data_IF_931482331375
#
_entry.id   IF_931482331375
#
_cell.length_a   1.000
_cell.length_b   1.000
_cell.length_c   1.000
_cell.angle_alpha   90.00
_cell.angle_beta   90.00
_cell.angle_gamma   90.00
#
_symmetry.space_group_name_H-M   'P 1'
#
loop_
_entity.id
_entity.type
_entity.pdbx_description
1 polymer ?
#
# COMPACT_ATOMS: atom_id res chain seq x y z
N UNK A 1 44.91 39.25 -52.48
CA UNK A 1 43.64 38.91 -51.73
C UNK A 1 43.87 38.99 -50.14
N UNK A 2 44.65 39.99 -49.56
CA UNK A 2 44.79 40.10 -48.17
C UNK A 2 42.90 40.71 -47.70
N UNK A 3 42.56 41.31 -48.47
CA UNK A 3 41.11 42.22 -47.98
C UNK A 3 40.33 41.10 -47.95
N UNK A 4 40.14 40.30 -49.11
CA UNK A 4 38.78 38.92 -49.15
C UNK A 4 39.54 38.40 -47.58
N UNK A 5 40.36 37.99 -47.60
CA UNK A 5 40.80 37.09 -46.66
C UNK A 5 40.35 37.69 -44.83
N UNK A 6 40.27 38.68 -44.73
CA UNK A 6 40.04 39.83 -43.69
C UNK A 6 38.74 39.73 -43.66
N UNK A 7 37.99 39.92 -44.46
CA UNK A 7 36.61 40.03 -44.84
C UNK A 7 35.93 38.46 -44.51
N UNK A 8 36.23 37.70 -44.69
CA UNK A 8 36.02 36.12 -44.74
C UNK A 8 35.89 36.55 -43.24
N UNK A 9 37.13 36.13 -42.48
CA UNK A 9 37.30 35.83 -41.30
C UNK A 9 36.31 36.79 -40.68
N UNK A 10 36.02 38.16 -40.77
CA UNK A 10 34.87 38.79 -40.10
C UNK A 10 33.36 38.60 -40.09
N UNK A 11 33.50 37.79 -41.29
CA UNK A 11 31.92 37.12 -41.38
C UNK A 11 32.00 35.64 -40.66
N UNK A 12 33.03 34.98 -40.62
CA UNK A 12 32.73 34.02 -39.41
C UNK A 12 32.85 34.37 -38.29
N UNK A 13 33.35 35.28 -37.71
CA UNK A 13 33.25 35.70 -36.78
C UNK A 13 31.95 35.95 -36.14
N UNK A 14 31.49 36.82 -37.08
CA UNK A 14 29.92 37.40 -36.43
C UNK A 14 28.99 36.41 -36.60
N UNK A 15 28.86 35.34 -37.54
CA UNK A 15 28.64 34.09 -37.32
C UNK A 15 28.20 33.21 -36.39
N UNK A 16 29.68 33.38 -35.75
CA UNK A 16 29.72 32.46 -34.52
C UNK A 16 29.63 32.96 -33.50
N UNK A 17 29.05 34.57 -33.37
CA UNK A 17 28.55 35.04 -31.89
C UNK A 17 27.37 34.86 -32.21
N UNK A 18 26.88 34.85 -33.28
CA UNK A 18 25.27 34.96 -33.28
C UNK A 18 24.77 33.63 -32.97
N UNK A 19 25.61 32.30 -33.58
CA UNK A 19 25.13 31.02 -33.11
C UNK A 19 25.57 30.76 -31.51
N UNK A 20 26.68 31.30 -30.77
CA UNK A 20 26.83 31.33 -29.18
C UNK A 20 25.48 32.22 -28.68
N UNK A 21 25.41 33.59 -29.07
CA UNK A 21 23.82 34.05 -28.93
C UNK A 21 22.72 33.16 -28.96
N UNK A 22 22.21 32.37 -29.68
CA UNK A 22 21.25 31.31 -30.16
C UNK A 22 21.06 30.31 -28.96
N UNK A 23 22.52 29.81 -29.19
CA UNK A 23 22.52 28.96 -27.98
C UNK A 23 22.01 28.98 -26.51
N UNK A 24 22.82 29.90 -25.94
CA UNK A 24 22.55 30.88 -25.07
C UNK A 24 21.50 31.00 -24.55
N UNK A 25 20.60 31.47 -25.37
CA UNK A 25 18.88 31.49 -25.17
C UNK A 25 18.16 30.63 -25.14
N UNK A 26 18.44 29.69 -25.95
CA UNK A 26 17.32 28.28 -25.89
C UNK A 26 18.06 27.34 -25.68
N UNK A 27 18.95 27.03 -24.92
CA UNK A 27 19.50 25.70 -24.50
C UNK A 27 20.15 26.29 -22.84
N UNK A 28 20.35 27.31 -22.68
CA UNK A 28 21.15 27.52 -21.00
C UNK A 28 19.75 28.13 -20.51
N UNK A 29 18.67 29.27 -21.03
CA UNK A 29 18.00 30.02 -20.30
C UNK A 29 16.64 28.72 -19.98
N UNK A 30 16.53 27.94 -20.58
CA UNK A 30 15.50 26.90 -19.78
C UNK A 30 16.14 25.89 -18.92
N UNK A 31 17.23 25.68 -18.98
CA UNK A 31 18.05 24.78 -17.89
C UNK A 31 18.52 25.91 -16.83
N UNK A 32 18.41 27.17 -16.62
CA UNK A 32 18.77 27.88 -15.63
C UNK A 32 17.29 28.00 -14.69
N UNK A 33 15.95 27.99 -15.70
CA UNK A 33 14.95 28.43 -15.07
C UNK A 33 14.27 26.51 -14.54
N UNK A 34 15.28 25.67 -15.07
CA UNK A 34 14.67 24.13 -14.55
C UNK A 34 15.45 24.26 -12.47
N UNK A 35 16.78 24.85 -13.16
CA UNK A 35 17.72 24.85 -11.75
C UNK A 35 16.98 25.69 -10.94
N UNK A 36 16.60 27.00 -11.20
CA UNK A 36 15.60 28.17 -10.33
C UNK A 36 14.70 27.53 -9.35
N UNK A 37 13.76 26.21 -10.14
CA UNK A 37 12.85 25.83 -9.60
C UNK A 37 12.78 24.65 -9.06
N UNK A 38 13.95 23.76 -8.86
CA UNK A 38 14.27 23.06 -8.19
C UNK A 38 15.45 23.08 -6.85
N UNK A 39 16.31 24.51 -6.70
CA UNK A 39 16.80 25.08 -5.16
C UNK A 39 15.91 25.63 -4.64
N UNK A 40 14.25 25.47 -4.96
CA UNK A 40 13.24 25.79 -4.15
C UNK A 40 12.68 24.24 -2.80
N UNK A 41 13.44 23.27 -4.01
CA UNK A 41 13.33 21.43 -3.12
C UNK A 41 14.40 21.15 -2.36
N UNK A 42 15.97 21.83 -3.13
CA UNK A 42 16.96 21.15 -2.68
C UNK A 42 18.23 22.03 -2.53
N UNK A 43 18.70 22.01 -1.07
CA UNK A 43 19.79 22.87 -0.94
C UNK A 43 21.10 22.75 -2.10
N UNK A 44 21.32 23.91 -2.96
CA UNK A 44 22.33 23.60 -4.36
C UNK A 44 23.61 23.72 -3.42
N UNK A 45 24.17 23.07 -3.39
CA UNK A 45 25.82 22.80 -3.30
C UNK A 45 26.40 23.14 -4.80
N UNK A 46 27.47 23.31 -4.30
CA UNK A 46 28.38 23.86 -5.89
C UNK A 46 28.96 22.12 -6.85
N UNK A 47 27.64 22.00 -7.48
CA UNK A 47 27.88 20.99 -8.10
C UNK A 47 27.50 21.50 -9.32
N UNK A 48 28.28 20.37 -10.38
CA UNK A 48 27.45 20.77 -11.72
C UNK A 48 26.09 20.65 -11.91
N UNK A 49 25.44 21.63 -12.98
CA UNK A 49 24.22 21.97 -12.34
C UNK A 49 23.37 21.03 -13.37
N UNK A 50 23.93 19.74 -14.20
CA UNK A 50 23.05 18.80 -14.89
C UNK A 50 23.30 17.81 -13.23
N UNK A 51 24.13 17.75 -13.22
CA UNK A 51 24.25 16.10 -11.59
C UNK A 51 23.44 16.95 -10.51
N UNK A 52 23.48 18.39 -10.35
CA UNK A 52 22.05 18.74 -9.25
C UNK A 52 20.21 18.48 -10.03
N UNK A 53 20.35 18.95 -11.18
CA UNK A 53 19.11 18.70 -11.64
C UNK A 53 18.86 16.74 -11.52
N UNK A 54 19.79 15.99 -11.80
CA UNK A 54 19.48 14.56 -11.84
C UNK A 54 19.40 13.97 -10.55
N UNK A 55 20.30 14.63 -9.50
CA UNK A 55 20.21 14.61 -8.11
C UNK A 55 18.77 14.64 -7.52
N UNK A 56 18.30 16.19 -7.82
CA UNK A 56 17.48 16.17 -7.45
C UNK A 56 15.76 15.72 -7.40
N UNK A 57 16.26 15.33 -8.93
CA UNK A 57 14.82 14.56 -9.84
C UNK A 57 14.68 13.58 -9.09
N UNK A 58 15.69 12.06 -8.86
CA UNK A 58 16.01 11.10 -8.22
C UNK A 58 15.86 11.18 -6.85
N UNK A 59 15.82 12.31 -6.07
CA UNK A 59 14.93 12.48 -4.61
C UNK A 59 13.85 12.56 -4.72
N UNK A 60 13.65 13.54 -5.93
CA UNK A 60 11.37 13.88 -5.78
C UNK A 60 10.84 12.58 -5.95
N UNK A 61 11.68 11.58 -7.25
CA UNK A 61 10.64 9.92 -7.13
C UNK A 61 11.16 9.44 -6.05
N UNK A 62 11.92 9.24 -5.35
CA UNK A 62 12.16 8.41 -4.47
C UNK A 62 11.58 8.97 -3.11
N UNK A 63 11.02 10.19 -2.73
CA UNK A 63 9.99 10.54 -1.76
C UNK A 63 8.40 10.33 -2.47
N UNK A 64 7.96 10.40 -3.64
CA UNK A 64 7.33 10.25 -4.31
C UNK A 64 6.78 8.39 -3.81
N UNK A 65 7.66 8.06 -3.84
CA UNK A 65 7.35 6.27 -3.85
C UNK A 65 7.41 6.43 -2.34
N UNK A 66 8.20 6.55 -1.48
CA UNK A 66 8.04 6.71 0.09
C UNK A 66 6.53 7.15 0.30
N UNK A 67 6.16 8.18 -0.10
CA UNK A 67 4.89 8.64 0.34
C UNK A 67 3.55 7.89 -0.59
N UNK A 68 3.71 7.34 -1.34
CA UNK A 68 2.96 6.76 -2.31
C UNK A 68 2.85 5.29 -1.04
N UNK A 69 3.92 4.57 -1.07
CA UNK A 69 4.23 4.08 0.05
C UNK A 69 3.34 3.72 1.48
N UNK A 70 3.81 5.15 2.42
CA UNK A 70 3.33 5.61 3.16
C UNK A 70 1.68 5.76 3.16
N UNK A 71 0.72 6.57 1.77
CA UNK A 71 -0.30 6.29 1.73
C UNK A 71 -0.42 4.87 2.00
N UNK A 72 -0.72 4.20 0.89
CA UNK A 72 -0.97 2.98 1.39
C UNK A 72 -1.10 1.82 2.20
N UNK A 73 0.17 2.27 3.34
CA UNK A 73 0.21 1.45 4.56
C UNK A 73 -0.96 2.21 5.45
N UNK A 74 -0.96 3.24 5.40
CA UNK A 74 -1.95 3.74 6.52
C UNK A 74 -3.46 3.37 5.55
N UNK A 75 -3.84 3.33 4.73
CA UNK A 75 -4.84 3.50 3.97
C UNK A 75 -5.51 1.88 4.46
N UNK A 76 -4.54 0.46 4.27
CA UNK A 76 -5.01 -0.54 4.81
C UNK A 76 -5.13 -0.55 6.30
N UNK A 77 -4.09 0.15 7.17
CA UNK A 77 -4.29 0.43 8.64
C UNK A 77 -5.41 0.55 9.09
N UNK A 78 -5.94 1.95 8.20
CA UNK A 78 -7.46 2.46 8.46
C UNK A 78 -8.65 1.76 8.07
N UNK A 79 -8.58 0.76 7.17
CA UNK A 79 -9.21 0.22 6.47
C UNK A 79 -9.58 -1.25 7.97
N UNK A 80 -8.31 -1.67 8.29
CA UNK A 80 -8.53 -2.78 9.33
C UNK A 80 -8.92 -2.13 10.40
N UNK A 81 -8.89 -1.04 10.50
CA UNK A 81 -9.29 -0.34 12.31
C UNK A 81 -10.89 -0.21 11.88
N UNK A 82 -11.12 0.25 10.60
CA UNK A 82 -12.67 0.30 10.37
C UNK A 82 -13.72 -1.06 10.76
N UNK A 83 -12.46 -2.13 9.89
CA UNK A 83 -13.33 -3.21 9.69
C UNK A 83 -13.52 -3.98 11.55
N UNK A 84 -12.23 -3.55 12.38
CA UNK A 84 -12.70 -4.51 13.73
C UNK A 84 -13.69 -3.50 14.33
N UNK A 85 -13.96 -2.19 14.24
CA UNK A 85 -14.66 -0.96 14.73
C UNK A 85 -16.37 -1.75 14.44
N UNK A 86 -16.26 -1.80 13.23
CA UNK A 86 -17.67 -2.58 12.26
C UNK A 86 -18.20 -3.64 13.02
N UNK A 87 -17.30 -4.23 13.51
CA UNK A 87 -17.41 -5.81 14.31
C UNK A 87 -17.78 -5.75 15.94
N UNK A 88 -17.02 -4.58 16.07
CA UNK A 88 -17.37 -4.32 17.70
C UNK A 88 -18.32 -4.08 18.30
N UNK A 89 -19.49 -3.26 16.70
CA UNK A 89 -20.68 -2.67 16.71
C UNK A 89 -20.19 -0.86 17.02
N UNK A 90 -18.95 -0.62 17.19
CA UNK A 90 -18.90 0.91 17.37
C UNK A 90 -18.92 1.91 16.39
N UNK A 91 -19.25 1.80 15.47
CA UNK A 91 -19.74 2.31 14.03
C UNK A 91 -21.58 3.20 13.89
N UNK A 92 -21.72 4.10 13.66
CA UNK A 92 -23.24 4.63 12.99
C UNK A 92 -23.14 4.29 11.34
N UNK A 93 -24.43 4.39 11.60
CA UNK A 93 -25.30 3.96 10.25
C UNK A 93 -23.86 4.58 8.65
N UNK A 94 -23.79 6.03 9.54
CA UNK A 94 -23.10 6.98 8.83
C UNK A 94 -22.10 6.45 7.99
N UNK A 95 -21.36 6.40 9.61
CA UNK A 95 -20.21 5.90 9.90
C UNK A 95 -19.65 4.78 8.68
N UNK A 96 -20.45 3.40 8.54
CA UNK A 96 -20.31 1.92 8.06
C UNK A 96 -20.35 2.76 6.28
N UNK A 97 -21.59 3.54 6.03
CA UNK A 97 -22.08 3.71 4.30
C UNK A 97 -20.44 4.73 4.30
N UNK A 98 -19.86 5.92 4.86
CA UNK A 98 -19.01 6.25 4.68
C UNK A 98 -17.01 5.59 4.17
N UNK A 99 -17.37 4.46 5.19
CA UNK A 99 -16.42 3.98 4.93
C UNK A 99 -16.32 2.50 3.92
N UNK A 100 -17.50 1.84 3.53
CA UNK A 100 -18.24 0.94 2.61
C UNK A 100 -17.39 1.99 1.26
N UNK A 101 -17.56 3.03 0.99
CA UNK A 101 -17.39 3.98 -0.22
C UNK A 101 -15.45 4.00 0.28
N UNK A 102 -15.45 4.44 1.08
CA UNK A 102 -14.20 4.85 1.20
C UNK A 102 -13.31 3.29 1.33
N UNK A 103 -13.42 2.13 1.61
CA UNK A 103 -12.66 1.09 1.54
C UNK A 103 -13.05 0.44 0.15
N UNK A 104 -14.01 0.42 -0.42
CA UNK A 104 -14.29 0.04 -1.46
C UNK A 104 -14.96 -1.43 -1.27
N UNK A 105 -15.71 -1.47 -0.02
CA UNK A 105 -16.38 -3.00 0.42
C UNK A 105 -18.30 -3.12 -0.01
N UNK A 106 -17.98 -2.32 -1.29
CA UNK A 106 -19.36 -2.51 -2.00
C UNK A 106 -19.82 -4.28 -2.24
N UNK A 107 -18.39 -4.79 -1.84
CA UNK A 107 -19.21 -6.53 -2.05
C UNK A 107 -19.77 -6.63 -1.03
N UNK A 108 -19.81 -6.43 0.26
CA UNK A 108 -20.07 -6.72 1.65
C UNK A 108 -21.75 -6.10 1.61
N UNK A 109 -22.40 -5.70 0.44
CA UNK A 109 -23.84 -4.88 0.73
C UNK A 109 -24.90 -6.25 0.80
N UNK A 110 -24.79 -7.72 0.68
CA UNK A 110 -25.28 -8.89 0.58
C UNK A 110 -25.44 -9.29 1.54
N UNK A 111 -25.97 -10.52 1.95
CA UNK A 111 -25.73 -11.90 3.30
C UNK A 111 -24.26 -12.13 3.28
N UNK A 112 -24.09 -11.86 4.12
CA UNK A 112 -22.80 -11.91 4.94
C UNK A 112 -22.70 -12.93 5.95
N UNK A 113 -21.92 -13.89 6.20
CA UNK A 113 -21.11 -14.91 7.30
C UNK A 113 -19.60 -14.34 7.73
N UNK A 114 -19.93 -14.21 9.23
CA UNK A 114 -18.68 -13.96 9.63
C UNK A 114 -17.96 -14.67 10.62
N UNK A 115 -17.13 -15.29 10.14
CA UNK A 115 -15.95 -16.71 10.83
C UNK A 115 -14.97 -15.76 11.75
N UNK A 116 -14.93 -16.18 12.74
CA UNK A 116 -13.72 -16.03 13.58
C UNK A 116 -12.88 -17.06 14.19
N UNK A 117 -11.69 -16.70 13.44
CA UNK A 117 -10.39 -17.44 14.14
C UNK A 117 -9.83 -17.21 15.09
N UNK A 118 -9.69 -18.16 16.21
CA UNK A 118 -8.70 -17.81 17.43
C UNK A 118 -7.21 -18.47 17.59
N UNK A 119 -6.32 -18.38 17.73
CA UNK A 119 -5.40 -19.73 18.17
C UNK A 119 -5.25 -19.72 19.76
N UNK A 120 -5.79 -20.90 19.78
CA UNK A 120 -6.35 -22.01 20.91
C UNK A 120 -4.80 -21.82 21.89
N UNK A 121 -3.75 -22.29 21.31
CA UNK A 121 -2.75 -22.13 22.21
C UNK A 121 -1.33 -20.91 21.41
N UNK A 122 -0.66 -20.05 22.31
CA UNK A 122 0.36 -20.02 21.73
C UNK A 122 1.52 -20.61 21.76
N UNK A 123 2.41 -20.81 20.30
CA UNK A 123 3.32 -21.92 20.19
C UNK A 123 4.09 -21.75 21.37
N UNK A 124 4.16 -23.02 21.78
CA UNK A 124 5.06 -23.88 23.16
C UNK A 124 6.38 -22.84 22.75
N UNK A 125 7.07 -21.90 22.26
CA UNK A 125 8.28 -21.84 22.09
C UNK A 125 8.74 -21.11 23.05
N UNK A 126 10.00 -22.04 23.62
CA UNK A 126 10.32 -21.89 24.99
C UNK A 126 10.73 -20.22 25.23
N UNK A 127 10.85 -20.24 27.18
CA UNK A 127 10.93 -18.57 27.63
C UNK A 127 11.92 -17.54 26.64
N UNK A 128 12.21 -17.57 25.60
CA UNK A 128 13.55 -16.91 24.94
C UNK A 128 12.89 -16.32 23.45
N UNK A 129 11.84 -16.49 23.00
CA UNK A 129 11.44 -15.91 21.54
C UNK A 129 11.12 -14.94 21.64
N UNK A 130 12.02 -14.37 20.35
CA UNK A 130 11.40 -13.12 20.42
C UNK A 130 9.96 -12.28 19.81
N UNK A 131 9.77 -10.89 20.28
CA UNK A 131 8.30 -10.74 19.66
C UNK A 131 8.29 -11.13 18.23
N UNK A 132 9.36 -10.47 17.27
CA UNK A 132 9.63 -10.71 15.89
C UNK A 132 9.49 -12.24 15.74
N UNK A 133 9.29 -13.41 15.87
CA UNK A 133 8.67 -14.75 15.74
C UNK A 133 7.42 -14.72 15.99
N UNK A 134 6.59 -14.21 16.77
CA UNK A 134 5.09 -14.14 16.98
C UNK A 134 4.56 -13.46 15.91
N UNK A 135 5.18 -12.28 15.73
CA UNK A 135 4.92 -11.30 14.76
C UNK A 135 4.72 -11.96 13.17
N UNK A 136 5.89 -12.54 12.94
CA UNK A 136 5.99 -13.62 11.80
C UNK A 136 4.96 -14.99 11.75
N UNK A 137 4.63 -15.20 12.91
CA UNK A 137 3.94 -16.72 12.49
C UNK A 137 2.13 -15.53 12.38
N UNK A 138 2.10 -14.83 12.87
CA UNK A 138 0.49 -13.73 12.51
C UNK A 138 0.64 -13.34 10.93
N UNK A 139 1.36 -12.98 10.97
CA UNK A 139 1.52 -12.39 9.48
C UNK A 139 1.26 -13.98 8.77
N UNK A 140 2.23 -14.98 8.62
CA UNK A 140 2.01 -16.39 8.03
C UNK A 140 0.66 -16.38 8.14
N UNK A 141 -0.26 -16.58 9.14
CA UNK A 141 -1.74 -17.46 9.49
C UNK A 141 -2.24 -16.25 8.76
N UNK A 142 -2.64 -14.95 8.73
CA UNK A 142 -3.26 -14.05 7.80
C UNK A 142 -3.00 -13.73 6.38
N UNK A 143 -1.40 -14.44 5.82
CA UNK A 143 -1.50 -14.59 4.93
C UNK A 143 -2.00 -15.78 3.98
N UNK A 144 -1.88 -16.95 4.63
CA UNK A 144 -2.84 -18.32 4.31
C UNK A 144 -4.04 -17.79 4.02
N UNK A 145 -4.73 -17.34 5.34
CA UNK A 145 -6.30 -17.08 5.28
C UNK A 145 -6.45 -16.27 3.60
N UNK A 146 -5.60 -15.42 3.47
CA UNK A 146 -5.70 -14.38 2.20
C UNK A 146 -5.24 -15.28 1.10
N UNK A 147 -4.83 -16.20 1.11
CA UNK A 147 -4.17 -16.73 -0.05
C UNK A 147 -5.47 -17.79 -0.26
N UNK A 148 -5.90 -18.46 0.44
CA UNK A 148 -7.09 -19.72 0.53
C UNK A 148 -8.43 -18.45 0.08
N UNK A 149 -8.65 -17.44 0.65
CA UNK A 149 -9.61 -16.59 -0.19
C UNK A 149 -9.87 -15.14 -0.95
N UNK A 150 -8.42 -15.35 -1.51
CA UNK A 150 -7.96 -13.93 -2.74
C UNK A 150 -8.76 -14.85 -4.11
N UNK A 151 -8.98 -16.00 -4.09
CA UNK A 151 -9.72 -17.25 -4.69
C UNK A 151 -11.04 -16.50 -4.88
N UNK A 152 -12.12 -16.15 -4.34
CA UNK A 152 -13.23 -15.77 -3.88
C UNK A 152 -12.95 -14.04 -3.69
N UNK A 153 -13.23 -13.39 -4.70
CA UNK A 153 -13.68 -11.77 -5.09
C UNK A 153 -14.11 -10.95 -3.95
N UNK A 154 -14.85 -11.81 -2.69
CA UNK A 154 -15.60 -11.38 -2.20
C UNK A 154 -15.94 -11.59 -0.71
N UNK A 155 -14.51 -11.57 -0.04
CA UNK A 155 -14.05 -11.76 1.42
C UNK A 155 -13.49 -10.76 1.52
N UNK A 156 -13.32 -10.54 2.87
CA UNK A 156 -12.49 -9.10 3.59
C UNK A 156 -11.75 -9.71 4.74
N UNK A 157 -10.87 -10.31 5.05
CA UNK A 157 -9.93 -10.84 6.15
C UNK A 157 -8.67 -9.62 6.52
N UNK A 158 -8.73 -10.04 8.09
CA UNK A 158 -8.01 -9.04 9.08
C UNK A 158 -8.27 -9.71 10.00
N UNK A 159 -7.11 -9.24 11.00
CA UNK A 159 -6.50 -9.46 12.42
C UNK A 159 -7.78 -8.79 13.43
N UNK A 160 -8.37 -9.04 14.50
CA UNK A 160 -8.84 -8.16 14.80
C UNK A 160 -8.13 -7.81 16.54
N UNK A 161 -7.17 -8.97 16.69
CA UNK A 161 -6.21 -8.47 17.88
C UNK A 161 -5.29 -9.62 17.73
N UNK A 162 -4.33 -9.24 18.91
CA UNK A 162 -2.73 -10.60 18.82
C UNK A 162 -3.29 -12.12 18.91
N UNK A 163 -4.90 -12.42 19.08
CA UNK A 163 -4.86 -14.11 19.17
C UNK A 163 -6.14 -14.44 17.92
N UNK A 164 -6.90 -13.57 17.45
CA UNK A 164 -8.19 -13.00 16.63
C UNK A 164 -7.92 -13.11 15.43
N UNK A 165 -8.58 -13.56 14.10
CA UNK A 165 -8.61 -13.33 12.56
C UNK A 165 -9.79 -13.04 12.42
N UNK A 166 -10.67 -12.36 11.91
CA UNK A 166 -11.98 -12.38 11.13
C UNK A 166 -11.60 -12.69 10.06
N UNK A 167 -12.90 -13.38 8.94
CA UNK A 167 -13.39 -13.17 8.20
C UNK A 167 -14.66 -13.09 8.01
N UNK A 168 -15.03 -12.31 7.09
CA UNK A 168 -16.18 -11.55 6.68
C UNK A 168 -16.58 -12.02 4.99
N UNK A 169 -17.52 -12.95 4.55
CA UNK A 169 -17.41 -13.33 3.08
C UNK A 169 -19.19 -13.31 3.28
N UNK A 170 -19.13 -13.21 1.76
CA UNK A 170 -20.72 -13.69 0.97
C UNK A 170 -21.66 -14.74 1.82
N UNK A 171 -22.56 -14.89 1.98
CA UNK A 171 -23.53 -15.51 2.26
C UNK A 171 -23.06 -17.02 1.46
N UNK A 172 -22.58 -18.09 1.85
CA UNK A 172 -22.56 -19.64 1.29
C UNK A 172 -23.03 -20.76 2.45
N UNK A 173 -23.10 -21.85 1.22
CA UNK A 173 -23.67 -22.84 2.31
C UNK A 173 -22.96 -23.10 3.98
N UNK A 174 -23.21 -22.97 4.59
CA UNK A 174 -22.93 -23.29 6.21
C UNK A 174 -21.60 -24.37 6.49
N UNK A 175 -22.47 -25.58 5.47
CA UNK A 175 -21.57 -26.90 5.67
C UNK A 175 -20.46 -26.49 4.95
N UNK A 176 -19.76 -25.96 3.77
CA UNK A 176 -18.96 -25.48 2.80
C UNK A 176 -18.24 -24.89 3.32
N UNK A 177 -18.99 -23.74 4.50
CA UNK A 177 -18.03 -23.01 4.74
C UNK A 177 -17.21 -23.80 6.23
N UNK A 178 -17.90 -24.04 6.87
CA UNK A 178 -17.44 -25.13 7.83
C UNK A 178 -16.20 -26.21 7.46
N UNK A 179 -16.48 -26.97 6.42
CA UNK A 179 -15.47 -27.97 5.65
C UNK A 179 -14.10 -27.19 4.93
N UNK A 180 -14.11 -26.47 4.59
CA UNK A 180 -13.39 -25.17 3.82
C UNK A 180 -12.23 -24.57 4.97
N UNK A 181 -13.15 -24.35 6.14
CA UNK A 181 -12.21 -23.85 7.44
C UNK A 181 -12.02 -24.81 7.91
N UNK A 182 -12.29 -25.71 8.73
CA UNK A 182 -11.65 -26.98 8.54
C UNK A 182 -10.23 -27.81 7.97
N UNK A 183 -10.28 -27.56 6.50
CA UNK A 183 -9.10 -27.72 5.55
C UNK A 183 -7.85 -27.09 5.78
N UNK A 184 -8.85 -25.75 6.03
CA UNK A 184 -7.71 -24.31 5.84
C UNK A 184 -6.90 -24.14 7.28
N UNK A 185 -7.91 -24.57 8.41
CA UNK A 185 -7.01 -25.27 9.61
C UNK A 185 -5.90 -25.77 9.81
N UNK A 186 -6.22 -27.26 8.96
CA UNK A 186 -5.84 -28.39 9.11
C UNK A 186 -4.13 -28.09 8.51
N UNK A 187 -4.41 -27.20 7.45
CA UNK A 187 -3.33 -27.03 6.65
C UNK A 187 -1.68 -25.86 7.43
N UNK A 188 -2.67 -25.09 8.71
CA UNK A 188 -1.95 -23.89 9.18
C UNK A 188 -0.98 -25.21 10.34
N UNK A 189 -2.31 -25.63 10.72
CA UNK A 189 -1.47 -26.65 11.95
C UNK A 189 -0.28 -27.32 12.01
N UNK A 190 -0.75 -27.90 10.67
CA UNK A 190 0.73 -28.81 10.18
C UNK A 190 1.98 -28.30 10.28
N UNK A 191 1.80 -26.61 9.45
CA UNK A 191 2.80 -25.84 8.89
C UNK A 191 3.52 -24.96 10.20
N UNK A 192 2.69 -24.37 11.10
CA UNK A 192 3.20 -23.18 11.81
C UNK A 192 2.98 -23.83 13.61
N UNK A 193 2.61 -25.39 13.72
CA UNK A 193 2.75 -25.91 15.09
C UNK A 193 1.53 -25.05 15.31
N UNK A 194 0.53 -24.65 15.33
CA UNK A 194 0.38 -23.48 16.50
C UNK A 194 -1.54 -24.33 16.16
N UNK A 195 -2.37 -24.11 17.21
CA UNK A 195 -3.51 -24.73 17.31
C UNK A 195 -4.73 -23.48 16.98
N UNK A 196 -5.25 -24.05 15.91
CA UNK A 196 -6.61 -22.46 15.91
C UNK A 196 -7.74 -23.50 16.00
N UNK A 197 -8.72 -22.69 16.57
CA UNK A 197 -10.13 -23.06 16.60
C UNK A 197 -10.84 -21.78 15.84
N UNK A 198 -11.62 -22.03 14.99
CA UNK A 198 -13.24 -21.06 14.13
C UNK A 198 -14.02 -21.14 14.59
N UNK A 199 -15.02 -19.97 14.79
CA UNK A 199 -16.50 -20.05 14.51
C UNK A 199 -17.33 -19.27 13.64
N UNK A 200 -17.92 -20.14 13.55
CA UNK A 200 -19.04 -19.77 11.90
C UNK A 200 -20.35 -18.91 12.70
N UNK A 201 -20.45 -17.38 12.47
CA UNK A 201 -21.29 -17.08 12.77
C UNK A 201 -22.67 -17.15 11.63
N UNK A 202 -23.78 -16.89 12.43
CA UNK A 202 -25.61 -16.53 11.78
C UNK A 202 -25.01 -15.44 10.36
N UNK A 203 -26.01 -16.37 9.43
CA UNK A 203 -26.08 -15.03 8.58
C UNK A 203 -26.29 -13.99 8.72
N UNK A 204 -25.99 -12.60 8.59
CA UNK A 204 -26.81 -11.81 8.51
C UNK A 204 -27.00 -10.83 7.22
N UNK A 205 -28.10 -10.00 7.17
CA UNK A 205 -28.50 -9.80 5.66
C UNK A 205 -27.90 -8.75 5.20
N UNK A 206 -27.53 -7.90 6.16
CA UNK A 206 -26.21 -6.59 5.40
C UNK A 206 -24.87 -6.38 6.30
N UNK A 207 -24.26 -5.93 6.01
CA UNK A 207 -23.03 -5.02 6.85
C UNK A 207 -23.56 -4.60 7.98
N UNK A 208 -24.94 -4.01 8.18
CA UNK A 208 -25.06 -3.00 9.28
C UNK A 208 -25.79 -4.11 10.47
N UNK A 209 -25.72 -5.24 10.00
CA UNK A 209 -26.04 -6.53 10.81
C UNK A 209 -24.63 -7.10 11.71
N UNK A 210 -23.75 -6.45 11.62
CA UNK A 210 -22.29 -7.13 11.55
C UNK A 210 -22.05 -7.85 13.03
N UNK A 211 -22.28 -6.89 14.11
CA UNK A 211 -22.28 -6.21 15.28
C UNK A 211 -23.46 -7.07 15.60
N UNK A 212 -24.49 -7.68 15.70
CA UNK A 212 -25.33 -8.22 16.27
C UNK A 212 -25.31 -9.68 16.05
N UNK A 213 -24.27 -10.25 15.13
CA UNK A 213 -24.42 -11.61 14.81
C UNK A 213 -23.57 -12.82 15.94
#
# INVERSE_FOLDING_TARGET
>A
NIITSLIICAVLIIIGFGLAFLATQHVYAPISNVITMFKKYADYKDEDEIMFIKNTASHIVRMNYDLIEYVNSNHLLMKYKFLSDLVYGFLSDDSIEKGIQQFNLKNLEDELIIVVMEMADEPMIGQNFSKNLIENVHAQILAKIEEYYNKNKYSEVFQLNYKQYVVIMKNANIEDIKRMFKDLISGIEMKLDVSLVAAVGKPVKSIYEVYVS
#
